data_IF_892562352665
#
_entry.id   IF_892562352665
#
_cell.length_a   1.000
_cell.length_b   1.000
_cell.length_c   1.000
_cell.angle_alpha   90.00
_cell.angle_beta   90.00
_cell.angle_gamma   90.00
#
_symmetry.space_group_name_H-M   'P 1'
#
loop_
_entity.id
_entity.type
_entity.pdbx_description
1 polymer ?
#
# COMPACT_ATOMS: atom_id res chain seq x y z
N UNK A 1 5.79 -1.68 19.98
CA UNK A 1 5.96 -1.19 18.55
C UNK A 1 5.92 -2.27 17.22
N UNK A 2 7.18 -3.06 17.76
CA UNK A 2 7.73 -4.14 16.68
C UNK A 2 6.47 -5.20 16.28
N UNK A 3 6.39 -5.89 17.35
CA UNK A 3 5.48 -6.62 17.39
C UNK A 3 3.83 -6.36 16.85
N UNK A 4 3.83 -5.46 17.01
CA UNK A 4 2.36 -4.82 16.76
C UNK A 4 2.36 -4.38 14.99
N UNK A 5 3.81 -4.07 14.56
CA UNK A 5 3.99 -3.80 13.11
C UNK A 5 4.14 -5.33 12.19
N UNK A 6 4.65 -6.04 13.12
CA UNK A 6 4.73 -7.96 12.22
C UNK A 6 3.38 -7.77 12.45
N UNK A 7 2.23 -8.36 13.75
CA UNK A 7 1.48 -9.05 13.44
C UNK A 7 0.26 -7.70 12.42
N UNK A 8 0.28 -6.80 11.95
CA UNK A 8 -0.01 -5.66 11.40
C UNK A 8 0.01 -6.02 9.76
N UNK A 9 1.33 -6.64 9.86
CA UNK A 9 1.91 -7.24 8.20
C UNK A 9 1.32 -8.76 7.63
N UNK A 10 1.07 -9.42 8.87
CA UNK A 10 0.12 -10.96 8.74
C UNK A 10 -1.01 -10.59 8.67
N UNK A 11 -2.03 -9.79 9.07
CA UNK A 11 -3.20 -9.74 8.96
C UNK A 11 -3.21 -9.12 7.53
N UNK A 12 -2.73 -8.00 7.22
CA UNK A 12 -2.84 -7.25 5.50
C UNK A 12 -2.67 -8.71 4.49
N UNK A 13 -2.03 -10.04 4.87
CA UNK A 13 -1.67 -10.87 3.84
C UNK A 13 -2.94 -12.08 3.89
N UNK A 14 -3.88 -11.21 5.04
CA UNK A 14 -4.85 -12.44 5.30
C UNK A 14 -6.56 -11.46 5.05
N UNK A 15 -5.79 -9.99 4.58
CA UNK A 15 -7.44 -9.28 3.84
C UNK A 15 -7.53 -9.56 2.50
N UNK A 16 -8.76 -10.44 1.98
CA UNK A 16 -9.36 -10.98 1.05
C UNK A 16 -10.46 -9.35 0.57
N UNK A 17 -10.74 -8.79 1.61
CA UNK A 17 -11.94 -8.17 1.16
C UNK A 17 -11.42 -6.67 0.88
N UNK A 18 -12.83 -6.10 -0.36
CA UNK A 18 -12.63 -4.76 -1.10
C UNK A 18 -12.44 -4.42 0.27
N UNK A 19 -11.69 -3.33 0.62
CA UNK A 19 -12.19 -1.85 1.64
C UNK A 19 -13.28 -1.09 1.02
N UNK A 20 -14.00 -0.12 1.71
CA UNK A 20 -14.66 1.06 0.79
C UNK A 20 -13.58 2.05 0.62
N UNK A 21 -13.72 2.31 -0.71
CA UNK A 21 -12.83 3.49 -1.04
C UNK A 21 -13.29 4.75 -0.77
N UNK A 22 -12.53 5.14 0.36
CA UNK A 22 -12.63 6.66 0.79
C UNK A 22 -11.94 7.95 -0.31
N UNK A 23 -12.86 8.52 -0.69
CA UNK A 23 -11.72 9.61 -1.28
C UNK A 23 -11.41 10.57 -0.22
N UNK A 24 -10.31 10.66 0.55
CA UNK A 24 -9.74 11.22 1.48
C UNK A 24 -8.97 12.79 0.61
N UNK A 25 -9.23 13.63 1.01
CA UNK A 25 -8.46 14.84 0.55
C UNK A 25 -6.71 14.73 0.43
N UNK A 26 -6.17 15.50 -1.04
CA UNK A 26 -5.34 15.45 -1.29
C UNK A 26 -4.22 16.07 0.29
N UNK A 27 -3.85 15.20 1.29
CA UNK A 27 -2.99 16.27 1.94
C UNK A 27 -1.53 15.87 1.37
N UNK A 28 -0.65 16.91 1.77
CA UNK A 28 0.43 16.92 1.80
C UNK A 28 0.67 15.60 2.92
N UNK A 29 2.25 14.89 2.86
CA UNK A 29 2.50 14.48 3.59
C UNK A 29 3.32 15.22 4.68
N UNK A 30 2.79 14.12 5.96
CA UNK A 30 3.04 14.99 7.41
C UNK A 30 3.74 14.13 8.54
N UNK A 31 4.37 13.92 8.95
CA UNK A 31 4.92 12.98 10.13
C UNK A 31 3.57 12.75 10.58
N UNK A 32 3.28 11.36 11.63
CA UNK A 32 2.04 10.53 12.06
C UNK A 32 2.79 11.23 13.89
N UNK A 33 1.73 11.46 14.58
CA UNK A 33 1.84 12.03 16.19
C UNK A 33 2.70 10.88 16.70
N UNK A 34 3.15 11.24 17.99
CA UNK A 34 4.16 10.90 18.61
C UNK A 34 3.18 9.17 18.85
N UNK A 35 3.91 8.61 19.00
CA UNK A 35 3.53 7.10 19.98
C UNK A 35 2.46 6.13 18.48
N UNK A 36 2.35 7.28 17.33
CA UNK A 36 1.51 6.64 16.43
C UNK A 36 2.60 5.93 15.34
N UNK A 37 2.12 5.57 14.09
CA UNK A 37 3.16 5.16 12.63
C UNK A 37 2.01 5.35 12.06
N UNK A 38 2.71 5.52 10.45
CA UNK A 38 1.92 6.03 9.26
C UNK A 38 2.34 5.20 7.85
N UNK A 39 1.10 4.13 7.79
CA UNK A 39 1.71 3.14 6.84
C UNK A 39 1.51 3.90 5.16
N UNK A 40 2.55 4.23 4.44
CA UNK A 40 2.25 4.53 2.82
C UNK A 40 2.15 3.17 2.10
N UNK A 41 1.08 3.15 0.89
CA UNK A 41 1.28 2.20 0.02
C UNK A 41 1.26 2.70 -1.33
N UNK A 42 1.79 2.30 -2.09
CA UNK A 42 2.25 2.48 -3.45
C UNK A 42 2.42 1.61 -4.54
N UNK A 43 1.83 1.02 -5.23
CA UNK A 43 1.96 0.59 -6.88
C UNK A 43 2.55 0.94 -8.04
N UNK A 44 3.63 0.13 -8.62
CA UNK A 44 4.45 0.67 -9.71
C UNK A 44 4.50 -0.28 -10.82
N UNK A 45 4.18 0.12 -11.81
CA UNK A 45 4.41 -0.37 -13.16
C UNK A 45 5.13 -0.24 -13.99
N UNK A 46 6.04 -1.78 -14.21
CA UNK A 46 7.37 -1.71 -15.22
C UNK A 46 7.02 -2.11 -16.55
N UNK A 47 6.58 -0.67 -17.27
CA UNK A 47 6.17 -1.42 -18.95
C UNK A 47 7.38 -2.44 -19.91
N UNK A 48 8.65 -1.99 -19.54
CA UNK A 48 9.39 -3.17 -20.41
C UNK A 48 9.39 -4.45 -20.25
N UNK A 49 9.28 -5.22 -18.85
CA UNK A 49 9.35 -6.43 -18.22
C UNK A 49 7.74 -6.50 -17.89
N UNK A 50 6.85 -5.92 -18.02
CA UNK A 50 5.46 -5.78 -17.96
C UNK A 50 5.01 -6.30 -16.33
N UNK A 51 5.98 -5.79 -15.90
CA UNK A 51 6.05 -6.26 -14.28
C UNK A 51 5.07 -5.18 -13.53
N UNK A 52 4.02 -5.70 -12.49
CA UNK A 52 3.32 -5.41 -11.37
C UNK A 52 3.24 -5.30 -10.17
N UNK A 53 3.90 -3.82 -9.67
CA UNK A 53 4.46 -4.64 -8.13
C UNK A 53 4.19 -3.36 -7.03
N UNK A 54 3.46 -3.98 -5.72
CA UNK A 54 2.73 -2.90 -4.75
C UNK A 54 3.58 -3.07 -3.50
N UNK A 55 3.77 -1.99 -2.93
CA UNK A 55 4.62 -2.00 -1.96
C UNK A 55 4.17 -1.31 -0.94
N UNK A 56 4.42 -1.56 0.66
CA UNK A 56 4.24 -0.84 1.68
C UNK A 56 5.12 -0.55 2.63
N UNK A 57 4.84 0.82 3.38
CA UNK A 57 6.26 1.66 4.26
C UNK A 57 5.52 2.10 5.20
N UNK A 58 6.13 1.54 6.35
CA UNK A 58 5.89 1.70 7.79
C UNK A 58 6.71 2.78 8.21
N UNK A 59 6.52 3.64 8.79
CA UNK A 59 7.56 5.20 9.21
C UNK A 59 6.99 5.60 10.52
N UNK A 60 7.70 5.98 11.31
CA UNK A 60 7.79 6.40 12.88
C UNK A 60 7.00 7.91 12.73
N UNK A 61 6.78 8.83 13.70
CA UNK A 61 7.11 10.07 14.02
C UNK A 61 8.00 10.96 13.45
N UNK A 62 9.79 10.70 13.57
CA UNK A 62 10.51 11.30 12.64
C UNK A 62 10.49 11.03 11.01
N UNK A 63 9.48 10.13 10.96
CA UNK A 63 9.89 9.67 9.27
C UNK A 63 10.73 8.44 8.97
N UNK A 64 10.95 8.35 9.68
CA UNK A 64 12.20 6.89 9.69
C UNK A 64 11.26 5.30 9.31
N UNK A 65 12.03 4.59 8.44
CA UNK A 65 11.06 3.75 8.10
C UNK A 65 11.93 2.67 9.39
N UNK A 66 10.10 1.96 9.73
CA UNK A 66 10.17 0.98 10.73
C UNK A 66 9.96 -0.69 9.47
N UNK A 67 9.35 -0.40 8.64
CA UNK A 67 9.48 -1.66 8.07
C UNK A 67 8.52 -1.51 6.44
N UNK A 68 9.09 -2.06 5.44
CA UNK A 68 8.57 -2.52 4.25
C UNK A 68 8.46 -3.66 3.68
N UNK A 69 7.42 -3.80 2.65
CA UNK A 69 6.82 -5.02 2.26
C UNK A 69 6.79 -4.75 0.78
N UNK A 70 6.79 -5.66 -0.28
CA UNK A 70 6.94 -5.58 -1.64
C UNK A 70 5.76 -7.12 -1.84
N UNK A 71 5.19 -6.88 -3.11
CA UNK A 71 4.49 -7.92 -3.39
C UNK A 71 3.95 -7.25 -4.78
N UNK A 72 4.77 -8.69 -5.40
CA UNK A 72 5.22 -8.88 -6.96
C UNK A 72 3.44 -9.19 -6.95
N UNK A 73 2.81 -8.65 -8.13
CA UNK A 73 1.37 -8.66 -8.72
C UNK A 73 1.35 -9.31 -9.99
N UNK A 74 0.91 -11.02 -9.94
CA UNK A 74 1.14 -11.64 -10.97
C UNK A 74 0.35 -11.46 -11.60
N UNK A 75 0.23 -11.74 -13.07
CA UNK A 75 -0.43 -11.72 -14.36
C UNK A 75 -0.39 -10.57 -14.99
N UNK A 76 -1.38 -10.44 -16.36
CA UNK A 76 -1.10 -9.33 -17.56
C UNK A 76 -1.35 -8.03 -16.72
N UNK A 77 -0.23 -7.16 -16.43
CA UNK A 77 -0.53 -5.74 -15.72
C UNK A 77 -1.56 -4.68 -16.51
N UNK A 78 -1.64 -4.65 -17.82
CA UNK A 78 -2.47 -4.13 -18.60
C UNK A 78 -4.11 -4.72 -18.20
N UNK A 79 -4.59 -5.86 -18.11
CA UNK A 79 -5.47 -6.10 -17.45
C UNK A 79 -5.74 -5.84 -16.51
N UNK A 80 -5.04 -5.80 -15.36
CA UNK A 80 -4.81 -5.36 -14.29
C UNK A 80 -5.12 -3.97 -13.79
N UNK A 81 -4.31 -2.99 -14.42
CA UNK A 81 -4.97 -1.66 -14.48
C UNK A 81 -6.30 -1.38 -15.04
N UNK A 82 -6.61 -2.39 -15.86
CA UNK A 82 -8.04 -1.81 -16.58
C UNK A 82 -8.91 -2.43 -15.56
N UNK A 83 -8.62 -3.25 -15.23
CA UNK A 83 -9.86 -3.54 -13.80
C UNK A 83 -9.72 -2.95 -12.61
N UNK A 84 -8.55 -2.43 -12.33
CA UNK A 84 -8.78 -1.61 -11.35
C UNK A 84 -9.10 -0.09 -11.58
N UNK A 85 -8.96 0.77 -12.88
CA UNK A 85 -9.17 1.41 -13.06
C UNK A 85 -10.82 1.82 -13.61
N UNK A 86 -11.65 0.47 -14.39
CA UNK A 86 -12.89 0.93 -14.14
C UNK A 86 -13.76 0.08 -13.03
N UNK A 87 -13.20 -0.54 -11.89
CA UNK A 87 -13.54 -0.53 -10.56
C UNK A 87 -13.52 1.06 -9.62
N UNK A 88 -13.11 1.94 -10.35
CA UNK A 88 -13.42 3.42 -9.98
C UNK A 88 -13.96 4.24 -10.61
N UNK A 89 -15.00 3.74 -12.00
CA UNK A 89 -15.52 4.82 -12.45
C UNK A 89 -17.36 4.66 -11.83
N UNK A 90 -17.38 4.15 -10.94
CA UNK A 90 -19.15 4.30 -10.21
C UNK A 90 -19.06 5.39 -9.44
#
# INVERSE_FOLDING_TARGET
>A
MKRLIENYLLEFDGIKEKLPIQRIKAERWRPPETLHVKVNSNAAYNQQNKELCSGIVIRNEEGRILKAKLVEIEGDALSVIKKLQNDFED
#
